data_IF_711441454561
#
_entry.id   IF_711441454561
#
_cell.length_a   1.000
_cell.length_b   1.000
_cell.length_c   1.000
_cell.angle_alpha   90.00
_cell.angle_beta   90.00
_cell.angle_gamma   90.00
#
_symmetry.space_group_name_H-M   'P 1'
#
loop_
_entity.id
_entity.type
_entity.pdbx_description
1 polymer ?
#
# COMPACT_ATOMS: atom_id res chain seq x y z
N UNK A 1 39.15 -40.45 74.51
CA UNK A 1 38.85 -39.14 74.20
C UNK A 1 37.36 -38.37 73.59
N UNK A 2 36.96 -37.42 73.90
CA UNK A 2 36.20 -36.38 72.86
C UNK A 2 36.39 -35.91 71.69
N UNK A 3 35.49 -35.77 70.75
CA UNK A 3 34.40 -35.06 70.06
C UNK A 3 33.50 -34.99 70.06
N UNK A 4 32.08 -34.37 70.53
CA UNK A 4 31.00 -34.35 70.16
C UNK A 4 31.07 -33.11 69.01
N UNK A 5 30.60 -33.14 67.97
CA UNK A 5 30.13 -31.94 67.00
C UNK A 5 29.07 -32.39 66.55
N UNK A 6 28.20 -30.99 67.20
CA UNK A 6 26.91 -31.10 66.68
C UNK A 6 26.29 -29.33 65.90
N UNK A 7 25.50 -29.77 64.77
CA UNK A 7 24.85 -28.50 64.35
C UNK A 7 25.33 -28.42 63.11
N UNK A 8 24.62 -28.10 61.86
CA UNK A 8 23.22 -27.53 61.82
C UNK A 8 22.81 -27.54 60.77
N UNK A 9 21.16 -27.64 60.38
CA UNK A 9 20.11 -27.81 59.40
C UNK A 9 20.45 -27.65 58.30
N UNK A 10 19.86 -28.85 57.64
CA UNK A 10 19.70 -28.44 56.08
C UNK A 10 19.37 -27.53 55.74
N UNK A 11 19.37 -26.20 54.62
CA UNK A 11 19.29 -25.47 54.23
C UNK A 11 17.89 -25.41 53.17
N UNK A 12 17.00 -25.55 54.04
CA UNK A 12 15.72 -25.69 52.49
C UNK A 12 15.76 -23.94 51.77
N UNK A 13 15.35 -24.15 51.03
CA UNK A 13 15.36 -22.49 50.01
C UNK A 13 13.67 -22.66 50.43
N UNK A 14 13.54 -21.22 50.79
CA UNK A 14 12.45 -20.43 51.08
C UNK A 14 12.07 -19.93 50.09
N UNK A 15 10.62 -20.07 49.63
CA UNK A 15 9.91 -19.90 48.70
C UNK A 15 9.80 -18.15 48.26
N UNK A 16 10.74 -17.72 48.64
CA UNK A 16 11.30 -16.04 48.40
C UNK A 16 12.23 -15.59 46.99
N UNK A 17 12.84 -16.83 46.45
CA UNK A 17 14.00 -16.85 45.45
C UNK A 17 13.10 -17.37 44.29
N UNK A 18 12.10 -18.42 44.01
CA UNK A 18 11.21 -18.54 42.82
C UNK A 18 10.68 -17.09 42.25
N UNK A 19 10.58 -15.94 42.70
CA UNK A 19 10.37 -14.57 41.87
C UNK A 19 10.68 -13.83 41.82
N UNK A 20 12.54 -14.11 41.85
CA UNK A 20 13.24 -12.95 41.47
C UNK A 20 14.42 -13.71 40.35
N UNK A 21 14.03 -15.25 39.45
CA UNK A 21 14.10 -15.80 38.52
C UNK A 21 13.57 -15.06 37.41
N UNK A 22 12.31 -15.10 37.93
CA UNK A 22 10.61 -14.94 36.63
C UNK A 22 11.33 -13.37 36.35
N UNK A 23 11.67 -11.93 37.18
CA UNK A 23 11.91 -10.91 36.80
C UNK A 23 13.40 -10.92 35.52
N UNK A 24 14.53 -11.22 36.15
CA UNK A 24 15.42 -11.37 35.37
C UNK A 24 14.78 -11.92 33.98
N UNK A 25 14.37 -12.85 33.45
CA UNK A 25 13.88 -13.35 32.61
C UNK A 25 12.77 -12.28 31.30
N UNK A 26 12.30 -11.66 32.17
CA UNK A 26 11.51 -10.32 31.42
C UNK A 26 12.38 -8.99 31.47
N UNK A 27 13.45 -8.88 31.66
CA UNK A 27 14.40 -7.84 31.51
C UNK A 27 15.08 -8.23 30.28
N UNK A 28 16.16 -9.38 29.90
CA UNK A 28 16.69 -9.66 28.69
C UNK A 28 15.65 -9.24 27.32
N UNK A 29 14.21 -9.58 27.73
CA UNK A 29 13.90 -9.56 26.34
C UNK A 29 13.21 -8.06 25.78
N UNK A 30 13.91 -7.41 26.23
CA UNK A 30 13.42 -5.78 25.78
C UNK A 30 14.90 -5.11 25.72
N UNK A 31 16.38 -6.06 25.74
CA UNK A 31 17.41 -5.31 25.17
C UNK A 31 18.54 -6.29 24.57
N UNK A 32 17.97 -7.73 24.27
CA UNK A 32 18.38 -8.69 23.45
C UNK A 32 17.71 -8.90 21.97
N UNK A 33 17.62 -8.44 21.39
CA UNK A 33 17.20 -8.30 19.58
C UNK A 33 17.47 -10.16 19.20
N UNK A 34 16.97 -11.26 19.52
CA UNK A 34 16.70 -12.61 18.81
C UNK A 34 16.39 -12.22 17.44
N UNK A 35 17.17 -12.11 16.52
CA UNK A 35 16.89 -11.92 14.99
C UNK A 35 16.01 -13.44 14.79
N UNK A 36 14.62 -13.36 14.97
CA UNK A 36 14.43 -14.90 14.14
C UNK A 36 14.34 -14.77 12.67
N UNK A 37 15.87 -15.82 11.96
CA UNK A 37 15.49 -15.92 10.32
C UNK A 37 14.52 -16.40 10.35
N UNK A 38 14.05 -16.01 9.44
CA UNK A 38 12.38 -16.35 8.54
C UNK A 38 12.75 -17.55 7.84
N UNK A 39 13.74 -18.42 7.85
CA UNK A 39 14.53 -19.12 6.93
C UNK A 39 14.39 -20.65 7.68
N UNK A 40 13.85 -20.77 8.86
CA UNK A 40 12.45 -22.46 8.47
C UNK A 40 11.34 -22.41 8.21
N UNK A 41 11.14 -22.08 6.93
CA UNK A 41 10.09 -23.29 6.21
C UNK A 41 10.16 -24.44 5.92
N UNK A 42 10.05 -25.50 6.43
CA UNK A 42 10.63 -26.52 5.92
C UNK A 42 9.63 -27.02 4.84
N UNK A 43 10.19 -26.38 3.49
CA UNK A 43 9.85 -27.23 2.48
C UNK A 43 10.36 -29.17 2.46
N UNK A 44 9.39 -29.99 2.29
CA UNK A 44 9.36 -31.32 1.79
C UNK A 44 10.32 -31.43 0.41
N UNK A 45 11.29 -32.21 -0.10
CA UNK A 45 11.62 -31.78 -1.75
C UNK A 45 10.46 -33.00 -2.22
N UNK A 46 9.71 -32.12 -2.87
CA UNK A 46 8.99 -32.58 -4.20
C UNK A 46 10.01 -32.79 -5.13
N UNK A 47 9.69 -34.01 -6.23
CA UNK A 47 10.58 -33.80 -7.23
C UNK A 47 10.43 -32.90 -8.45
N UNK A 48 11.19 -31.98 -9.14
CA UNK A 48 11.44 -30.54 -9.64
C UNK A 48 11.27 -30.75 -10.62
N UNK A 49 9.82 -31.46 -11.64
CA UNK A 49 9.75 -31.92 -12.49
C UNK A 49 8.03 -31.57 -12.98
N UNK A 50 7.35 -31.71 -12.01
CA UNK A 50 5.78 -31.63 -12.08
C UNK A 50 5.34 -30.46 -10.83
N UNK A 51 6.51 -29.68 -10.36
CA UNK A 51 5.86 -28.44 -9.32
C UNK A 51 5.89 -27.23 -10.25
N UNK A 52 4.45 -27.55 -11.03
CA UNK A 52 3.48 -26.38 -11.52
C UNK A 52 4.50 -25.50 -13.01
N UNK A 53 3.71 -25.46 -13.97
CA UNK A 53 4.18 -24.60 -14.95
C UNK A 53 3.25 -23.67 -13.88
N UNK A 54 3.94 -22.21 -13.47
CA UNK A 54 3.54 -21.44 -12.19
C UNK A 54 3.16 -20.38 -13.55
N UNK A 55 1.87 -20.54 -13.44
CA UNK A 55 0.71 -19.50 -14.34
C UNK A 55 1.46 -18.06 -13.30
N UNK A 56 1.98 -17.23 -14.40
CA UNK A 56 2.63 -15.96 -13.67
C UNK A 56 1.78 -15.69 -12.31
N UNK A 57 2.12 -15.86 -10.69
CA UNK A 57 1.22 -15.79 -9.60
C UNK A 57 1.36 -14.38 -9.80
N UNK A 58 -0.24 -13.53 -9.47
CA UNK A 58 -0.35 -12.42 -8.91
C UNK A 58 0.54 -11.99 -8.17
N UNK A 59 0.25 -10.86 -7.71
CA UNK A 59 1.43 -9.79 -6.35
C UNK A 59 1.13 -10.33 -5.31
N UNK A 60 1.80 -11.01 -4.23
CA UNK A 60 1.60 -10.93 -3.06
C UNK A 60 0.80 -9.62 -2.31
N UNK A 61 -0.03 -9.61 -1.58
CA UNK A 61 -0.53 -8.52 -0.96
C UNK A 61 0.48 -8.21 0.16
N UNK A 62 0.71 -6.87 0.11
CA UNK A 62 1.68 -6.51 1.68
C UNK A 62 1.15 -6.57 2.91
N UNK A 63 2.09 -6.84 3.63
CA UNK A 63 1.91 -6.96 5.23
C UNK A 63 1.45 -5.36 5.53
N UNK A 64 1.31 -5.47 7.16
CA UNK A 64 0.91 -3.72 8.06
C UNK A 64 1.97 -2.84 6.94
N UNK A 65 2.12 -1.66 6.72
CA UNK A 65 2.54 -0.52 6.00
C UNK A 65 3.54 -1.03 4.56
N UNK A 66 3.65 -2.56 4.56
CA UNK A 66 4.05 -3.00 3.22
C UNK A 66 3.56 -3.38 1.98
N UNK A 67 4.38 -2.66 0.78
CA UNK A 67 4.07 -2.26 -0.47
C UNK A 67 3.10 -3.96 -1.06
N UNK A 68 2.51 -3.94 -1.74
CA UNK A 68 1.67 -4.61 -2.59
C UNK A 68 3.17 -5.75 -3.73
N UNK A 69 3.25 -7.10 -3.45
CA UNK A 69 4.48 -7.50 -4.83
C UNK A 69 3.50 -7.36 -6.24
N UNK A 70 4.69 -7.02 -7.33
CA UNK A 70 4.20 -7.01 -8.41
C UNK A 70 4.35 -8.80 -9.11
N UNK A 71 3.50 -8.48 -10.34
CA UNK A 71 3.48 -9.70 -11.52
C UNK A 71 2.27 -9.66 -12.31
N UNK A 72 2.02 -10.53 -13.21
CA UNK A 72 0.95 -10.01 -13.88
C UNK A 72 0.13 -9.73 -13.82
N UNK A 73 -1.05 -9.64 -12.48
CA UNK A 73 -1.63 -8.83 -11.65
C UNK A 73 -1.42 -8.29 -10.50
N UNK A 74 -1.26 -6.83 -10.17
CA UNK A 74 -0.72 -6.29 -8.84
C UNK A 74 -1.08 -6.77 -7.50
N UNK A 75 -0.15 -6.97 -6.81
CA UNK A 75 -0.94 -7.57 -5.28
C UNK A 75 -1.18 -5.80 -4.32
N UNK A 76 -2.22 -6.11 -3.79
CA UNK A 76 -2.71 -4.89 -3.06
C UNK A 76 -1.78 -4.68 -2.05
N UNK A 77 -1.43 -3.34 -1.61
CA UNK A 77 -0.45 -2.78 -0.30
C UNK A 77 -1.36 -3.18 0.98
N UNK A 78 -0.08 -3.38 2.40
CA UNK A 78 -0.96 -3.54 3.05
C UNK A 78 -1.24 -2.12 3.82
N UNK A 79 -1.81 -1.75 4.78
CA UNK A 79 -1.75 -1.01 5.58
C UNK A 79 -0.62 0.66 5.75
N UNK A 80 -1.04 1.40 4.45
CA UNK A 80 -0.37 2.47 4.35
C UNK A 80 0.47 1.98 2.96
N UNK A 81 0.63 0.85 2.51
CA UNK A 81 1.73 0.20 2.05
C UNK A 81 1.13 0.37 -0.01
N UNK A 82 2.05 0.88 -0.90
CA UNK A 82 1.29 1.24 -2.05
C UNK A 82 1.13 -0.23 -2.59
N UNK A 83 0.01 -0.09 -3.55
CA UNK A 83 -0.30 -1.46 -4.59
C UNK A 83 1.21 -1.86 -5.21
N UNK A 84 1.10 -3.07 -6.07
CA UNK A 84 1.86 -3.45 -6.51
C UNK A 84 1.70 -3.45 -7.93
N UNK A 85 2.92 -3.43 -9.00
CA UNK A 85 2.58 -3.29 -10.24
C UNK A 85 2.23 -4.39 -10.98
N UNK A 86 1.58 -4.37 -12.18
CA UNK A 86 0.93 -5.39 -13.44
C UNK A 86 1.43 -5.50 -14.60
N UNK A 87 2.48 -6.02 -14.82
CA UNK A 87 2.66 -6.35 -16.48
C UNK A 87 1.98 -6.69 -17.18
N UNK A 88 0.42 -7.40 -17.06
CA UNK A 88 -0.79 -7.62 -18.09
C UNK A 88 -2.15 -6.63 -18.39
N UNK A 89 -2.20 -6.16 -16.67
CA UNK A 89 -3.71 -6.00 -16.41
C UNK A 89 -3.56 -4.50 -15.31
N UNK A 90 -4.04 -4.68 -14.62
CA UNK A 90 -4.21 -3.45 -13.55
C UNK A 90 -3.55 -3.96 -12.17
N UNK A 91 -3.17 -2.84 -12.05
CA UNK A 91 -2.01 -2.55 -10.99
C UNK A 91 -2.46 -2.82 -9.39
N UNK A 92 -2.23 -3.30 -8.61
CA UNK A 92 -3.18 -3.44 -7.13
C UNK A 92 -3.31 -2.24 -6.22
N UNK A 93 -4.54 -2.23 -5.55
CA UNK A 93 -4.88 -1.17 -5.03
C UNK A 93 -3.97 -0.81 -4.22
N UNK A 94 -3.44 0.44 -3.33
CA UNK A 94 -3.02 0.95 -2.48
C UNK A 94 -3.68 0.46 -1.11
N UNK A 95 -3.18 0.35 0.22
CA UNK A 95 -4.07 0.57 1.44
C UNK A 95 -4.19 1.83 2.10
N UNK A 96 -4.65 1.84 3.26
CA UNK A 96 -4.98 3.01 3.75
C UNK A 96 -3.66 4.07 3.61
N UNK A 97 -3.90 5.17 2.65
CA UNK A 97 -2.75 5.95 2.40
C UNK A 97 -2.01 6.07 1.40
N UNK A 98 -1.57 4.99 1.02
CA UNK A 98 -0.82 4.36 0.02
C UNK A 98 -1.53 4.36 -1.42
N UNK A 99 -0.91 4.06 -2.42
CA UNK A 99 -0.91 5.07 -3.59
C UNK A 99 -1.39 3.36 -4.11
N UNK A 100 -2.35 3.74 -5.23
CA UNK A 100 -2.39 2.49 -6.17
C UNK A 100 -0.78 1.97 -6.96
N UNK A 101 -0.92 0.38 -7.23
CA UNK A 101 0.55 0.52 -8.18
C UNK A 101 0.08 0.75 -9.96
N UNK A 102 0.85 0.50 -10.92
CA UNK A 102 0.76 0.97 -12.11
C UNK A 102 0.35 -0.48 -12.61
N UNK A 103 -0.47 -0.05 -13.71
CA UNK A 103 -0.63 -1.26 -14.61
C UNK A 103 -0.80 -1.14 -16.25
N UNK A 104 -0.39 -1.84 -16.88
CA UNK A 104 -0.75 -1.30 -18.06
C UNK A 104 -1.55 -0.92 -19.04
N UNK A 105 -2.29 -2.27 -18.40
CA UNK A 105 -4.23 -1.89 -18.84
C UNK A 105 -4.84 -0.44 -18.15
N UNK A 106 -4.62 -0.74 -16.64
CA UNK A 106 -5.21 -0.03 -15.72
C UNK A 106 -3.86 0.15 -14.39
N UNK A 107 -4.23 1.35 -13.85
CA UNK A 107 -3.76 1.67 -12.85
C UNK A 107 -4.40 1.26 -11.54
N UNK A 108 -4.12 1.00 -10.13
CA UNK A 108 -4.66 0.48 -9.48
C UNK A 108 -5.32 1.77 -8.19
N UNK A 109 -6.38 1.32 -7.37
CA UNK A 109 -6.76 2.58 -6.89
C UNK A 109 -6.04 3.05 -5.61
N UNK A 110 -6.00 4.04 -5.09
CA UNK A 110 -5.43 4.83 -3.90
C UNK A 110 -6.15 4.41 -2.73
N UNK A 111 -5.57 3.81 -1.77
CA UNK A 111 -5.98 3.49 -0.96
C UNK A 111 -6.02 5.01 0.41
N UNK A 112 -7.20 5.23 1.40
CA UNK A 112 -7.89 6.35 1.94
C UNK A 112 -7.00 7.28 1.64
N UNK A 113 -5.91 8.18 1.38
CA UNK A 113 -5.92 9.81 1.11
C UNK A 113 -4.73 9.39 -0.48
N UNK A 114 -4.01 8.19 -0.80
CA UNK A 114 -3.32 7.51 -1.42
C UNK A 114 -3.50 8.13 -2.96
N UNK A 115 -3.08 8.42 -4.14
CA UNK A 115 -3.92 8.62 -5.37
C UNK A 115 -3.16 7.29 -6.01
N UNK A 116 -4.33 7.49 -6.93
CA UNK A 116 -4.71 5.98 -8.21
C UNK A 116 -2.92 6.23 -8.64
N UNK A 117 -2.75 4.62 -9.20
CA UNK A 117 -1.39 4.34 -10.15
C UNK A 117 -1.92 4.28 -11.40
N UNK A 118 -0.47 4.63 -12.23
CA UNK A 118 -1.03 5.08 -13.66
C UNK A 118 -0.85 3.78 -14.39
N UNK A 119 -1.80 3.66 -15.85
CA UNK A 119 -1.50 3.17 -16.67
C UNK A 119 -2.22 3.65 -18.17
N UNK A 120 -2.93 2.81 -19.14
CA UNK A 120 -3.97 2.87 -20.28
C UNK A 120 -5.01 3.70 -19.28
N UNK A 121 -5.33 3.29 -18.78
CA UNK A 121 -6.53 4.34 -18.14
C UNK A 121 -5.81 4.23 -16.43
N UNK A 122 -5.44 5.31 -15.99
CA UNK A 122 -5.36 5.88 -14.84
C UNK A 122 -6.39 5.32 -13.51
N UNK A 123 -6.00 4.84 -12.29
CA UNK A 123 -6.67 4.46 -11.46
C UNK A 123 -7.02 5.46 -10.72
N UNK A 124 -8.18 5.24 -10.00
CA UNK A 124 -9.20 6.24 -9.53
C UNK A 124 -8.10 6.22 -7.64
N UNK A 125 -7.75 7.84 -7.28
CA UNK A 125 -7.30 8.23 -6.30
C UNK A 125 -8.26 8.09 -4.87
N UNK A 126 -7.92 7.89 -3.93
CA UNK A 126 -8.48 7.60 -2.56
C UNK A 126 -9.20 8.88 -2.12
N UNK A 127 -9.73 8.30 -1.25
CA UNK A 127 -10.54 10.42 -0.46
C UNK A 127 -9.60 10.95 -0.17
N UNK A 128 -9.18 12.20 -0.90
CA UNK A 128 -8.20 13.00 -0.94
C UNK A 128 -7.29 12.82 -1.85
N UNK A 129 -7.19 11.86 -2.28
CA UNK A 129 -6.08 11.32 -3.69
C UNK A 129 -6.25 11.74 -5.03
N UNK A 130 -4.94 12.01 -5.61
CA UNK A 130 -5.40 12.19 -6.86
C UNK A 130 -5.79 11.16 -7.96
N UNK A 131 -6.50 11.13 -8.89
CA UNK A 131 -6.00 9.88 -10.07
C UNK A 131 -4.98 9.85 -10.38
N UNK A 132 -4.52 8.88 -10.89
CA UNK A 132 -3.21 8.59 -11.69
C UNK A 132 -3.20 8.74 -13.34
N UNK A 133 -2.41 8.46 -13.91
CA UNK A 133 -1.93 9.19 -15.25
C UNK A 133 -2.32 8.01 -16.63
N UNK A 134 -2.76 8.12 -17.61
CA UNK A 134 -3.04 7.23 -18.69
C UNK A 134 -3.07 7.87 -19.82
N UNK A 135 -3.54 6.64 -20.66
CA UNK A 135 -4.50 7.87 -21.55
C UNK A 135 -5.41 8.28 -21.86
N UNK A 136 -6.36 7.81 -20.72
CA UNK A 136 -7.42 8.33 -20.15
C UNK A 136 -6.67 8.41 -18.69
N UNK A 137 -7.25 9.71 -18.37
CA UNK A 137 -6.39 10.10 -16.44
C UNK A 137 -7.74 9.39 -15.64
N UNK A 138 -7.07 8.74 -14.78
CA UNK A 138 -7.82 8.38 -13.28
C UNK A 138 -8.82 9.32 -12.97
N UNK A 139 -10.26 8.78 -12.21
CA UNK A 139 -10.62 10.05 -11.58
C UNK A 139 -9.98 10.05 -10.13
N UNK A 140 -10.16 11.48 -9.85
CA UNK A 140 -10.04 11.99 -8.23
C UNK A 140 -10.77 11.20 -6.81
N UNK A 141 -10.51 10.90 -5.66
CA UNK A 141 -11.10 10.80 -4.63
C UNK A 141 -11.43 12.16 -3.94
N UNK A 142 -12.07 12.00 -3.43
CA UNK A 142 -12.91 13.47 -2.69
C UNK A 142 -12.09 14.51 -1.94
N UNK A 143 -11.96 15.59 -2.72
CA UNK A 143 -10.84 16.54 -2.56
C UNK A 143 -9.87 16.68 -3.47
N UNK A 144 -9.59 15.20 -4.44
CA UNK A 144 -8.23 15.11 -4.82
C UNK A 144 -8.12 16.15 -6.42
N UNK A 145 -7.50 16.15 -6.96
CA UNK A 145 -7.38 16.22 -8.16
C UNK A 145 -7.53 15.31 -9.36
N UNK A 146 -8.23 15.13 -10.53
CA UNK A 146 -8.40 14.13 -11.80
C UNK A 146 -6.86 13.99 -12.15
N UNK A 147 -6.45 12.99 -12.47
CA UNK A 147 -5.12 12.55 -13.19
C UNK A 147 -5.03 13.01 -14.56
N UNK A 148 -3.64 13.05 -15.29
CA UNK A 148 -3.31 13.23 -16.68
C UNK A 148 -4.04 12.48 -17.50
N UNK A 149 -4.46 12.73 -18.51
CA UNK A 149 -4.74 11.88 -19.39
C UNK A 149 -4.04 12.50 -21.01
N UNK A 150 -3.50 11.84 -22.19
CA UNK A 150 -3.00 12.06 -23.42
C UNK A 150 -4.39 12.46 -23.87
N UNK A 151 -5.59 11.59 -24.05
CA UNK A 151 -6.65 11.75 -24.70
C UNK A 151 -7.89 12.85 -23.54
N UNK A 152 -7.85 11.94 -22.81
CA UNK A 152 -8.92 12.98 -21.64
C UNK A 152 -8.40 13.06 -20.19
N UNK A 153 -8.20 14.23 -19.62
CA UNK A 153 -7.79 14.25 -18.35
C UNK A 153 -9.13 13.68 -17.34
N UNK A 154 -8.50 13.18 -16.12
CA UNK A 154 -9.31 12.99 -14.71
C UNK A 154 -10.17 13.64 -14.86
N UNK A 155 -11.62 13.01 -13.73
CA UNK A 155 -12.12 14.07 -13.17
C UNK A 155 -11.67 14.09 -11.94
N UNK A 156 -11.64 15.50 -11.23
CA UNK A 156 -11.71 16.17 -9.76
C UNK A 156 -12.86 15.45 -9.00
N UNK A 157 -12.56 15.07 -7.61
CA UNK A 157 -13.34 15.35 -6.74
C UNK A 157 -13.64 16.84 -6.01
N UNK A 158 -14.67 16.60 -4.95
CA UNK A 158 -15.21 17.28 -4.75
C UNK A 158 -14.07 18.59 -3.85
N UNK A 159 -14.00 20.11 -4.37
CA UNK A 159 -13.34 20.68 -4.39
C UNK A 159 -12.02 20.93 -5.13
N UNK A 160 -11.86 19.84 -5.93
CA UNK A 160 -10.62 19.22 -6.79
C UNK A 160 -10.65 19.43 -8.09
N UNK A 161 -9.58 19.79 -8.72
CA UNK A 161 -9.79 20.31 -10.18
C UNK A 161 -9.26 19.25 -11.32
N UNK A 162 -9.86 19.44 -12.29
CA UNK A 162 -9.87 17.75 -13.10
C UNK A 162 -8.72 17.56 -13.70
N UNK A 163 -8.06 16.92 -14.33
CA UNK A 163 -6.82 16.56 -14.71
C UNK A 163 -6.68 17.27 -16.09
N UNK A 164 -5.20 17.57 -16.54
CA UNK A 164 -4.89 17.63 -17.83
C UNK A 164 -5.06 16.71 -18.73
N UNK A 165 -5.54 17.13 -20.09
CA UNK A 165 -5.87 16.23 -21.39
C UNK A 165 -5.10 17.06 -22.42
N UNK A 166 -4.80 16.19 -23.20
CA UNK A 166 -4.26 17.11 -25.14
C UNK A 166 -5.05 17.51 -25.67
N UNK A 167 -6.23 16.55 -25.37
CA UNK A 167 -7.31 16.52 -26.18
C UNK A 167 -8.15 17.21 -25.83
N UNK A 168 -8.69 16.45 -24.67
CA UNK A 168 -9.69 17.26 -23.70
C UNK A 168 -9.20 16.92 -21.71
N UNK A 169 -9.07 18.66 -21.08
CA UNK A 169 -9.44 18.39 -19.93
C UNK A 169 -10.19 17.82 -19.10
N UNK A 170 -9.81 17.46 -18.29
CA UNK A 170 -10.66 16.48 -17.21
C UNK A 170 -12.06 17.73 -16.44
N UNK A 171 -13.09 16.88 -15.87
CA UNK A 171 -14.19 17.82 -15.20
C UNK A 171 -13.72 17.74 -13.98
N UNK A 172 -13.93 19.30 -13.43
CA UNK A 172 -13.59 19.56 -12.02
C UNK A 172 -14.82 18.98 -11.38
N UNK A 173 -14.58 18.97 -9.88
CA UNK A 173 -15.43 18.46 -9.02
C UNK A 173 -16.20 19.60 -8.41
N UNK A 174 -17.43 19.66 -7.32
CA UNK A 174 -17.91 20.34 -7.08
C UNK A 174 -16.85 21.59 -6.47
N UNK A 175 -17.08 22.90 -6.53
CA UNK A 175 -16.00 23.94 -6.41
C UNK A 175 -14.59 24.08 -7.07
N UNK A 176 -14.02 22.81 -7.83
CA UNK A 176 -13.56 23.02 -8.62
C UNK A 176 -13.50 22.70 -10.05
N UNK A 177 -12.01 23.71 -10.46
CA UNK A 177 -11.90 23.75 -11.79
C UNK A 177 -12.03 22.90 -12.62
N UNK A 178 -12.48 23.03 -14.28
CA UNK A 178 -12.31 22.01 -15.15
C UNK A 178 -10.97 21.85 -15.19
N UNK A 179 -10.20 20.77 -15.71
CA UNK A 179 -8.68 20.75 -15.84
C UNK A 179 -8.55 21.66 -17.55
N UNK A 180 -7.10 21.90 -17.54
CA UNK A 180 -6.44 21.99 -19.21
C UNK A 180 -6.58 21.08 -20.49
N UNK A 181 -7.15 21.75 -21.08
CA UNK A 181 -7.40 20.37 -22.51
C UNK A 181 -6.35 21.19 -23.70
N UNK A 182 -5.95 20.48 -24.53
CA UNK A 182 -5.05 21.00 -25.57
C UNK A 182 -5.74 21.73 -26.57
N UNK A 183 -7.29 21.21 -27.34
CA UNK A 183 -8.30 20.97 -27.98
C UNK A 183 -9.19 21.48 -26.94
N UNK A 184 -9.91 21.23 -26.45
CA UNK A 184 -11.07 21.03 -25.32
C UNK A 184 -10.75 21.36 -23.79
N UNK A 185 -10.82 22.54 -23.51
CA UNK A 185 -11.12 22.58 -21.86
C UNK A 185 -11.95 21.75 -21.13
N UNK A 186 -11.71 21.42 -20.07
CA UNK A 186 -12.32 20.62 -19.14
C UNK A 186 -13.83 21.24 -18.54
N UNK A 187 -14.50 20.46 -18.18
CA UNK A 187 -15.77 21.00 -17.94
C UNK A 187 -15.55 21.68 -16.52
N UNK A 188 -16.75 22.75 -15.78
CA UNK A 188 -16.35 22.98 -14.43
C UNK A 188 -17.06 22.01 -13.61
N UNK A 189 -16.94 21.71 -12.53
CA UNK A 189 -17.62 21.45 -11.38
C UNK A 189 -18.29 22.23 -10.76
N UNK A 190 -20.02 21.95 -9.99
CA UNK A 190 -21.05 23.09 -9.71
C UNK A 190 -20.43 23.94 -8.59
N UNK A 191 -20.33 24.98 -9.43
CA UNK A 191 -19.56 26.08 -8.47
C UNK A 191 -18.34 26.37 -9.15
N UNK A 192 -17.85 25.97 -9.98
CA UNK A 192 -16.21 25.75 -10.19
C UNK A 192 -16.54 26.86 -11.63
N UNK A 193 -14.86 26.74 -11.92
CA UNK A 193 -15.21 27.36 -13.61
C UNK A 193 -14.43 26.25 -14.41
N UNK A 194 -14.37 26.91 -15.72
CA UNK A 194 -14.11 25.87 -16.84
C UNK A 194 -12.60 25.84 -16.70
N UNK A 195 -12.27 24.62 -17.53
CA UNK A 195 -10.79 24.48 -17.70
C UNK A 195 -10.10 25.53 -18.53
N UNK A 196 -9.30 25.33 -18.60
CA UNK A 196 -8.65 26.52 -20.42
C UNK A 196 -8.17 25.35 -21.56
N UNK A 197 -8.27 25.76 -22.59
CA UNK A 197 -7.72 25.32 -24.04
C UNK A 197 -6.85 26.16 -24.45
N UNK A 198 -6.36 25.74 -25.43
CA UNK A 198 -5.15 26.46 -26.69
C UNK A 198 -5.91 27.40 -27.73
N UNK A 199 -7.44 26.79 -27.55
CA UNK A 199 -8.41 27.42 -28.38
C UNK A 199 -9.61 28.28 -27.34
#
# INVERSE_FOLDING_TARGET
MNFKARTNNAVRPNRRGFHIATLVASAAMISGGILIPASMASAASMPAHVAAVALPSAGGAGGDGGEGGGGLIGGGGGSGGSGGGSVLGVGGDGGNGGKGGEGVLSGGGGGGGGGGGDGVIGGNGGKGGNGGGGLFGGTAGNGGGGGSGILVGGKGGNGGNGGFGILQGGGGGKGGKGGFGGLLGGLAGGGGAGGGSIF
#
